data_IF_771577891920
#
_entry.id   IF_771577891920
#
_cell.length_a   1.000
_cell.length_b   1.000
_cell.length_c   1.000
_cell.angle_alpha   90.00
_cell.angle_beta   90.00
_cell.angle_gamma   90.00
#
_symmetry.space_group_name_H-M   'P 1'
#
loop_
_entity.id
_entity.type
_entity.pdbx_description
1 polymer ?
#
# COMPACT_ATOMS: atom_id res chain seq x y z
N UNK A 1 3.69 -15.86 -8.42
CA UNK A 1 2.60 -14.90 -9.92
C UNK A 1 2.85 -15.02 -11.33
N UNK A 2 4.31 -14.08 -11.20
CA UNK A 2 5.07 -13.40 -12.57
C UNK A 2 5.10 -14.31 -13.44
N UNK A 3 6.35 -16.03 -13.25
CA UNK A 3 6.08 -17.02 -13.68
C UNK A 3 4.81 -17.05 -14.36
N UNK A 4 3.89 -17.52 -13.48
CA UNK A 4 2.64 -17.88 -14.05
C UNK A 4 1.46 -17.23 -14.83
N UNK A 5 2.04 -15.82 -15.14
CA UNK A 5 1.43 -14.82 -16.12
C UNK A 5 2.06 -14.89 -17.37
N UNK A 6 3.48 -14.83 -17.09
CA UNK A 6 4.59 -14.98 -18.22
C UNK A 6 4.30 -16.43 -19.05
N UNK A 7 4.46 -17.39 -18.34
CA UNK A 7 3.47 -18.14 -18.97
C UNK A 7 1.91 -18.35 -19.68
N UNK A 8 1.11 -17.89 -19.28
CA UNK A 8 0.19 -17.47 -19.72
C UNK A 8 -0.23 -16.03 -20.73
N UNK A 9 1.16 -15.96 -21.18
CA UNK A 9 1.16 -14.87 -22.49
C UNK A 9 1.08 -13.53 -21.50
N UNK A 10 0.35 -13.03 -20.36
CA UNK A 10 0.21 -11.85 -20.62
C UNK A 10 0.67 -10.85 -20.50
N UNK A 11 0.54 -9.80 -21.05
CA UNK A 11 1.25 -8.46 -21.79
C UNK A 11 1.79 -7.85 -20.18
N UNK A 12 3.04 -7.57 -20.58
CA UNK A 12 3.95 -7.09 -19.30
C UNK A 12 4.57 -7.85 -18.39
N UNK A 13 4.38 -9.43 -18.68
CA UNK A 13 5.28 -10.42 -18.01
C UNK A 13 6.06 -11.02 -19.47
N UNK A 14 6.58 -10.50 -20.27
CA UNK A 14 7.26 -11.16 -21.12
C UNK A 14 8.55 -11.92 -20.67
N UNK A 15 9.23 -10.86 -19.69
CA UNK A 15 10.15 -11.16 -18.58
C UNK A 15 10.00 -11.85 -17.70
N UNK A 16 8.56 -12.08 -17.12
CA UNK A 16 8.80 -12.77 -16.14
C UNK A 16 8.86 -11.81 -14.49
N UNK A 17 9.93 -12.23 -13.97
CA UNK A 17 10.66 -11.13 -12.74
C UNK A 17 11.15 -10.20 -13.47
N UNK A 18 11.99 -9.82 -14.68
CA UNK A 18 12.46 -8.57 -14.69
C UNK A 18 11.92 -7.52 -15.04
N UNK A 19 12.22 -5.98 -14.56
CA UNK A 19 11.46 -4.86 -14.81
C UNK A 19 11.33 -4.56 -15.73
N UNK A 20 10.05 -4.70 -16.14
CA UNK A 20 9.46 -3.91 -17.52
C UNK A 20 8.76 -2.70 -17.39
N UNK A 21 9.29 -1.67 -18.08
CA UNK A 21 8.49 -0.21 -18.33
C UNK A 21 7.35 -0.45 -18.84
N UNK A 22 6.52 -0.20 -19.02
CA UNK A 22 5.12 -0.20 -20.21
C UNK A 22 4.86 1.36 -20.11
N UNK A 23 5.39 2.35 -20.70
CA UNK A 23 5.03 3.12 -21.23
C UNK A 23 3.66 3.84 -22.30
N UNK A 24 3.10 2.48 -22.83
CA UNK A 24 1.59 2.53 -23.70
C UNK A 24 1.14 3.11 -23.08
N UNK A 25 0.63 2.45 -21.17
CA UNK A 25 -0.43 2.47 -20.71
C UNK A 25 0.03 3.53 -19.48
N UNK A 26 0.88 4.35 -19.84
CA UNK A 26 0.68 5.63 -19.08
C UNK A 26 -0.35 6.41 -19.40
N UNK A 27 -0.84 6.28 -20.47
CA UNK A 27 -1.93 7.47 -21.20
C UNK A 27 -2.99 6.74 -20.30
N UNK A 28 -3.69 5.78 -20.08
CA UNK A 28 -4.64 4.83 -20.10
C UNK A 28 -5.47 6.20 -18.41
N UNK A 29 -4.89 6.32 -17.80
CA UNK A 29 -5.74 7.55 -16.80
C UNK A 29 -6.67 8.71 -17.98
N UNK A 30 -5.55 9.25 -18.64
CA UNK A 30 -6.06 9.91 -19.70
C UNK A 30 -7.31 10.12 -20.44
N UNK A 31 -7.53 8.81 -20.41
CA UNK A 31 -9.20 8.30 -21.32
C UNK A 31 -10.20 8.31 -20.49
N UNK A 32 -9.77 7.97 -19.12
CA UNK A 32 -11.08 7.83 -18.18
C UNK A 32 -11.38 9.15 -17.62
N UNK A 33 -12.55 9.03 -17.77
CA UNK A 33 -13.29 10.68 -17.66
C UNK A 33 -14.34 10.41 -16.07
N UNK A 34 -14.59 9.37 -15.94
CA UNK A 34 -15.18 8.72 -14.34
C UNK A 34 -14.06 8.89 -13.68
N UNK A 35 -14.33 9.51 -11.91
CA UNK A 35 -13.42 9.95 -11.18
C UNK A 35 -13.14 8.00 -10.32
N UNK A 36 -12.26 7.56 -10.35
CA UNK A 36 -11.57 6.16 -9.96
C UNK A 36 -9.98 6.26 -9.56
N UNK A 37 -10.17 5.40 -8.02
CA UNK A 37 -9.04 4.95 -7.68
C UNK A 37 -7.90 4.62 -7.86
N UNK A 38 -6.85 4.82 -8.80
CA UNK A 38 -5.95 3.56 -8.83
C UNK A 38 -4.85 3.00 -8.19
N UNK A 39 -4.73 1.75 -7.91
CA UNK A 39 -3.72 1.42 -6.49
C UNK A 39 -2.60 1.10 -8.20
N UNK A 40 -1.18 1.86 -8.43
CA UNK A 40 -0.41 1.93 -8.97
C UNK A 40 0.23 0.35 -8.59
N UNK A 41 0.93 -0.04 -9.67
CA UNK A 41 1.82 -0.89 -9.74
C UNK A 41 1.55 -2.20 -8.65
N UNK A 42 0.53 -2.59 -8.62
CA UNK A 42 -0.17 -3.52 -7.87
C UNK A 42 0.94 -5.15 -7.66
N UNK A 43 1.48 -5.31 -8.52
CA UNK A 43 2.30 -6.21 -9.35
C UNK A 43 3.56 -5.91 -9.51
N UNK A 44 4.53 -4.76 -8.92
CA UNK A 44 5.54 -4.09 -8.94
C UNK A 44 5.70 -3.05 -8.18
N UNK A 45 6.82 -2.22 -7.84
CA UNK A 45 7.16 -1.42 -6.90
C UNK A 45 7.36 -0.33 -7.84
N UNK A 46 6.61 0.83 -7.92
CA UNK A 46 7.24 1.88 -8.95
C UNK A 46 8.90 2.77 -8.46
N UNK A 47 8.99 2.94 -6.99
CA UNK A 47 10.08 3.09 -6.77
C UNK A 47 11.29 2.14 -6.80
N UNK A 48 11.51 1.33 -7.58
CA UNK A 48 12.91 0.34 -7.71
C UNK A 48 13.40 1.13 -8.48
N UNK A 49 15.16 0.50 -7.93
CA UNK A 49 15.95 1.18 -8.22
C UNK A 49 16.25 1.28 -9.98
N UNK A 50 16.26 0.38 -10.55
CA UNK A 50 16.37 0.28 -12.16
C UNK A 50 15.48 1.09 -12.60
N UNK A 51 13.82 1.94 -11.90
CA UNK A 51 13.81 2.75 -13.03
C UNK A 51 14.06 4.12 -12.84
N UNK A 52 14.33 4.78 -13.83
CA UNK A 52 14.83 5.47 -14.52
C UNK A 52 13.69 6.84 -13.53
N UNK A 53 14.10 7.88 -13.21
CA UNK A 53 13.79 9.15 -12.21
C UNK A 53 12.83 9.90 -13.54
N UNK A 54 13.22 10.05 -14.96
CA UNK A 54 12.59 10.42 -15.92
C UNK A 54 11.18 9.31 -15.87
N UNK A 55 11.25 8.25 -15.92
CA UNK A 55 9.86 7.62 -16.27
C UNK A 55 8.99 8.01 -14.97
N UNK A 56 9.62 8.22 -13.78
CA UNK A 56 8.70 8.87 -12.61
C UNK A 56 8.19 10.03 -12.53
N UNK A 57 8.55 11.00 -13.52
CA UNK A 57 8.45 12.41 -14.00
C UNK A 57 6.92 12.06 -14.48
N UNK A 58 7.21 11.20 -15.86
CA UNK A 58 6.24 10.57 -16.74
C UNK A 58 4.91 10.30 -15.89
N UNK A 59 5.07 9.44 -14.94
CA UNK A 59 4.26 8.81 -14.01
C UNK A 59 3.47 10.24 -13.39
N UNK A 60 4.12 10.93 -12.59
CA UNK A 60 3.58 12.22 -12.03
C UNK A 60 3.17 13.04 -12.70
N UNK A 61 3.95 13.09 -14.00
CA UNK A 61 2.80 14.01 -15.49
C UNK A 61 1.30 13.30 -15.52
N UNK A 62 1.38 12.65 -15.74
CA UNK A 62 0.23 11.89 -15.97
C UNK A 62 -1.00 11.75 -14.97
N UNK A 63 -0.65 11.82 -13.44
CA UNK A 63 -1.31 12.00 -12.24
C UNK A 63 -1.59 13.95 -12.43
N UNK A 64 -0.67 14.84 -12.28
CA UNK A 64 -1.07 15.90 -12.54
C UNK A 64 -2.57 16.54 -13.57
N UNK A 65 -2.10 15.47 -14.75
CA UNK A 65 -3.02 16.17 -15.98
C UNK A 65 -4.29 15.08 -15.30
N UNK A 66 -4.67 14.48 -14.59
CA UNK A 66 -6.05 13.31 -14.27
C UNK A 66 -5.87 13.85 -12.92
N UNK A 67 -6.29 15.23 -12.30
CA UNK A 67 -6.38 15.90 -11.04
C UNK A 67 -8.34 14.88 -10.18
N UNK A 68 -8.97 14.46 -11.20
CA UNK A 68 -10.08 13.92 -10.49
C UNK A 68 -9.50 12.27 -10.43
N UNK A 69 -8.90 11.78 -10.14
CA UNK A 69 -8.53 10.30 -9.97
C UNK A 69 -7.84 10.69 -8.80
N UNK A 70 -7.56 9.32 -8.05
CA UNK A 70 -6.65 9.14 -6.87
C UNK A 70 -5.78 7.99 -6.81
N UNK A 71 -4.63 8.50 -6.68
CA UNK A 71 -3.69 7.50 -7.08
C UNK A 71 -2.87 7.15 -5.47
N UNK A 72 -3.05 5.67 -5.04
CA UNK A 72 -2.52 4.82 -4.32
C UNK A 72 -1.07 4.40 -4.29
N UNK A 73 0.13 4.60 -4.84
CA UNK A 73 1.07 4.45 -4.37
C UNK A 73 2.06 3.91 -3.30
N UNK A 74 2.23 2.58 -3.30
CA UNK A 74 2.57 1.80 -2.69
C UNK A 74 3.97 1.38 -2.51
N UNK A 75 5.13 1.55 -1.79
CA UNK A 75 6.57 0.62 -1.87
C UNK A 75 7.11 0.33 -0.34
N UNK A 76 8.20 -0.50 -0.83
CA UNK A 76 9.15 -0.55 0.70
C UNK A 76 10.62 -0.55 0.06
N UNK A 77 10.63 0.60 -1.22
CA UNK A 77 11.46 1.99 -1.23
C UNK A 77 11.35 3.44 -0.58
N UNK A 78 10.97 3.53 0.75
CA UNK A 78 10.78 4.56 1.35
C UNK A 78 11.85 5.76 0.96
N UNK A 79 13.53 5.63 1.40
CA UNK A 79 13.98 6.44 1.31
C UNK A 79 14.24 7.10 -0.31
N UNK A 80 14.07 6.30 -1.61
CA UNK A 80 14.15 6.41 -2.75
C UNK A 80 12.85 7.23 -2.88
N UNK A 81 11.73 7.40 -2.47
CA UNK A 81 10.42 7.51 -2.78
C UNK A 81 10.59 9.09 -2.15
N UNK A 82 11.16 9.02 -0.75
CA UNK A 82 11.13 10.06 0.26
C UNK A 82 12.01 11.45 -0.89
N UNK A 83 13.51 10.56 -1.60
CA UNK A 83 14.24 11.41 -2.01
C UNK A 83 13.58 11.94 -3.60
N UNK A 84 12.59 11.16 -4.06
CA UNK A 84 12.36 11.90 -5.13
C UNK A 84 11.44 13.10 -5.06
N UNK A 85 10.60 12.82 -4.35
CA UNK A 85 9.23 13.62 -3.51
C UNK A 85 9.97 15.07 -2.87
N UNK A 86 11.24 15.03 -2.23
CA UNK A 86 11.66 16.38 -1.77
C UNK A 86 12.22 16.72 -3.05
N UNK A 87 12.15 18.54 -2.44
CA UNK A 87 11.47 19.69 -3.82
C UNK A 87 10.57 19.39 -4.72
N UNK A 88 9.96 18.18 -4.63
CA UNK A 88 8.82 18.32 -5.81
C UNK A 88 7.59 18.54 -5.53
N UNK A 89 6.49 19.25 -5.87
CA UNK A 89 4.95 19.19 -5.32
C UNK A 89 4.46 17.71 -5.72
N UNK A 90 3.95 17.13 -4.67
CA UNK A 90 3.32 15.58 -4.73
C UNK A 90 1.38 16.51 -4.86
N UNK A 91 1.53 16.02 -6.00
CA UNK A 91 0.12 16.27 -6.23
C UNK A 91 -0.89 15.56 -5.26
N UNK A 92 -1.89 16.55 -4.94
CA UNK A 92 -2.96 15.97 -3.50
C UNK A 92 -3.99 14.74 -3.68
N UNK A 93 -3.92 14.13 -5.20
CA UNK A 93 -4.84 13.56 -5.64
C UNK A 93 -3.71 11.81 -5.38
N UNK A 94 -2.54 12.13 -5.53
CA UNK A 94 -1.66 11.16 -4.68
C UNK A 94 -1.87 10.78 -3.07
N UNK A 95 -1.83 9.33 -3.07
CA UNK A 95 -1.48 8.69 -1.62
C UNK A 95 -0.09 8.04 -1.33
N UNK A 96 0.52 8.56 -1.00
CA UNK A 96 1.78 7.40 -0.67
C UNK A 96 1.69 6.84 0.71
N UNK A 97 2.50 5.20 -0.06
CA UNK A 97 2.25 4.81 1.52
C UNK A 97 3.27 3.18 1.29
N UNK A 98 3.76 3.09 2.48
CA UNK A 98 5.25 2.01 2.54
C UNK A 98 4.44 0.65 3.07
N UNK A 99 4.86 0.11 2.91
CA UNK A 99 5.28 -1.25 3.76
C UNK A 99 5.28 -1.96 4.76
N UNK A 100 4.63 -2.04 5.86
CA UNK A 100 5.62 -2.28 7.20
C UNK A 100 4.86 -3.87 7.50
N UNK A 101 5.54 -4.89 7.51
CA UNK A 101 5.38 -5.96 7.82
C UNK A 101 5.67 -6.28 9.22
N UNK A 102 7.15 -5.62 9.50
CA UNK A 102 7.86 -6.58 10.48
C UNK A 102 8.50 -4.70 11.40
N UNK A 103 9.66 -4.69 12.12
CA UNK A 103 9.96 -3.86 13.19
C UNK A 103 11.17 -3.56 12.48
N UNK A 104 11.89 -4.50 11.69
CA UNK A 104 13.40 -4.64 11.58
C UNK A 104 13.18 -3.91 10.01
N UNK A 105 12.54 -3.68 9.54
CA UNK A 105 12.26 -3.11 8.18
C UNK A 105 11.25 -2.27 7.55
N UNK A 106 10.23 -2.50 8.43
CA UNK A 106 9.15 -1.78 7.90
C UNK A 106 9.09 -0.72 8.63
N UNK A 107 9.57 -0.69 10.45
CA UNK A 107 9.46 1.02 11.39
C UNK A 107 10.09 2.07 10.77
N UNK A 108 11.13 1.47 10.17
CA UNK A 108 12.32 2.94 9.67
C UNK A 108 11.59 3.36 8.39
N UNK A 109 10.72 2.72 7.53
CA UNK A 109 9.71 3.52 6.17
C UNK A 109 8.97 4.03 6.48
N UNK A 110 8.56 3.90 8.34
CA UNK A 110 7.24 4.73 8.23
C UNK A 110 7.93 6.36 8.32
N UNK A 111 8.91 6.42 9.26
CA UNK A 111 9.88 7.49 9.20
C UNK A 111 10.36 8.23 8.24
N UNK A 112 11.02 7.42 7.34
CA UNK A 112 10.68 8.15 5.91
C UNK A 112 9.65 9.16 4.83
N UNK A 113 8.37 7.70 5.21
CA UNK A 113 7.08 8.43 5.16
C UNK A 113 6.63 9.66 5.50
N UNK A 114 6.80 9.95 6.76
CA UNK A 114 6.02 10.92 7.78
C UNK A 114 6.78 12.57 6.91
N UNK A 115 8.58 12.29 6.69
CA UNK A 115 8.96 13.49 5.65
C UNK A 115 8.29 14.01 4.66
N UNK A 116 7.53 13.88 3.75
CA UNK A 116 7.12 13.08 2.13
C UNK A 116 6.23 14.57 2.79
N UNK A 117 5.69 15.24 1.73
CA UNK A 117 4.21 16.28 2.02
C UNK A 117 3.64 16.03 1.10
N UNK A 118 3.01 14.95 1.21
CA UNK A 118 2.15 14.32 0.60
C UNK A 118 0.71 14.72 1.40
N UNK A 119 -0.37 14.65 0.60
CA UNK A 119 -1.81 15.05 1.38
C UNK A 119 -2.00 13.81 2.22
N UNK A 120 -2.25 12.85 2.10
CA UNK A 120 -2.72 11.53 2.41
C UNK A 120 -1.16 10.60 2.29
N UNK A 121 -0.79 10.00 3.59
CA UNK A 121 0.02 8.85 4.29
C UNK A 121 -0.34 7.43 4.46
N UNK A 122 -0.14 6.66 3.56
CA UNK A 122 -0.61 5.20 4.42
C UNK A 122 0.46 4.57 4.57
N UNK A 123 0.05 3.58 6.03
CA UNK A 123 0.67 2.16 5.92
C UNK A 123 -0.15 0.82 5.37
N UNK A 124 0.66 0.06 4.65
CA UNK A 124 0.26 -1.02 4.64
C UNK A 124 1.25 -2.02 5.03
N UNK A 125 -0.08 -2.78 6.19
CA UNK A 125 0.81 -3.79 7.52
C UNK A 125 0.36 -4.93 6.95
N UNK A 126 0.53 -5.42 5.71
CA UNK A 126 0.46 -6.23 4.83
C UNK A 126 1.74 -6.98 4.35
N UNK A 127 2.05 -8.36 4.67
CA UNK A 127 1.28 -9.26 5.98
C UNK A 127 1.62 -8.75 7.45
N UNK A 128 1.18 -8.57 8.05
CA UNK A 128 1.91 -8.30 9.21
C UNK A 128 1.64 -9.45 10.04
N UNK A 129 3.29 -9.61 10.25
CA UNK A 129 4.30 -10.51 11.42
C UNK A 129 4.77 -10.87 12.04
N UNK A 130 4.48 -9.48 12.65
CA UNK A 130 4.82 -9.69 14.42
C UNK A 130 3.91 -8.57 15.15
N UNK A 131 4.20 -8.60 16.22
CA UNK A 131 3.67 -7.32 17.41
C UNK A 131 4.72 -6.34 16.85
N UNK A 132 4.59 -5.19 16.30
CA UNK A 132 5.17 -3.86 15.97
C UNK A 132 5.79 -3.11 17.23
N UNK A 133 5.11 -2.98 18.43
CA UNK A 133 5.33 -2.21 19.41
C UNK A 133 4.56 -0.99 19.60
N UNK A 134 4.69 0.12 20.07
CA UNK A 134 4.28 1.57 19.69
C UNK A 134 5.17 1.88 18.16
N UNK A 135 4.38 2.17 17.45
CA UNK A 135 4.38 3.34 16.32
C UNK A 135 4.15 4.60 16.86
N UNK A 136 5.01 4.96 16.12
CA UNK A 136 4.45 6.81 15.51
C UNK A 136 3.83 6.84 14.54
N UNK A 137 2.40 7.34 14.79
CA UNK A 137 1.69 7.42 13.53
C UNK A 137 1.43 8.96 13.06
N UNK A 138 2.40 9.97 13.67
CA UNK A 138 2.05 11.48 13.84
C UNK A 138 2.24 11.60 11.99
N UNK A 139 1.41 12.36 11.52
CA UNK A 139 1.38 12.65 10.51
C UNK A 139 1.13 11.36 8.81
N UNK A 140 0.32 10.18 9.71
CA UNK A 140 0.10 9.20 9.23
C UNK A 140 -1.43 9.01 8.94
N UNK A 141 -2.56 8.92 7.91
CA UNK A 141 -3.65 9.29 7.74
C UNK A 141 -4.64 7.72 7.60
N UNK A 142 -4.02 7.11 7.71
CA UNK A 142 -4.24 5.86 7.37
C UNK A 142 -3.34 4.50 7.40
N UNK A 143 -3.64 3.19 7.88
CA UNK A 143 -3.27 2.00 8.64
C UNK A 143 -3.90 1.00 7.84
N UNK A 144 -3.96 0.39 7.20
CA UNK A 144 -4.25 -1.33 6.47
C UNK A 144 -3.53 -2.04 6.96
N UNK A 145 -4.31 -3.01 7.80
CA UNK A 145 -4.12 -4.28 8.10
C UNK A 145 -4.23 -5.57 7.90
N UNK A 146 -3.44 -6.69 7.36
CA UNK A 146 -4.22 -7.72 7.02
C UNK A 146 -2.69 -9.01 7.35
N UNK A 147 -3.47 -10.47 7.19
CA UNK A 147 -2.38 -11.37 7.19
C UNK A 147 -2.16 -11.88 6.32
N UNK A 148 -1.34 -12.71 6.31
CA UNK A 148 -1.06 -13.21 4.58
C UNK A 148 -1.71 -14.32 4.46
N UNK A 149 -1.84 -14.74 2.74
CA UNK A 149 -2.37 -15.43 2.16
C UNK A 149 -1.78 -17.00 1.32
N UNK A 150 -2.17 -17.68 1.43
CA UNK A 150 -1.21 -19.21 0.73
C UNK A 150 -0.78 -20.24 1.20
N UNK A 151 -0.50 -20.94 0.61
CA UNK A 151 -0.24 -22.52 1.33
C UNK A 151 1.23 -22.35 2.70
N UNK A 152 2.03 -21.36 2.56
CA UNK A 152 3.08 -21.00 3.06
C UNK A 152 2.34 -19.76 4.39
N UNK A 153 1.24 -19.46 4.35
CA UNK A 153 1.36 -17.77 4.95
C UNK A 153 1.52 -18.34 6.55
N UNK A 154 2.04 -17.30 7.04
CA UNK A 154 2.71 -17.22 8.67
C UNK A 154 1.03 -16.66 9.51
N UNK A 155 0.92 -17.55 10.63
CA UNK A 155 0.14 -16.74 11.31
C UNK A 155 -0.16 -15.28 11.64
N UNK A 156 -1.11 -14.28 11.74
CA UNK A 156 -1.08 -13.38 12.50
C UNK A 156 -1.98 -13.34 13.98
N UNK A 157 -1.63 -13.14 14.67
CA UNK A 157 -2.48 -13.00 16.03
C UNK A 157 -2.84 -11.82 16.24
N UNK A 158 -4.39 -11.59 16.93
CA UNK A 158 -5.72 -10.95 17.19
C UNK A 158 -4.49 -9.81 18.05
N UNK A 159 -4.34 -10.10 18.74
CA UNK A 159 -3.79 -8.44 19.85
C UNK A 159 -2.74 -8.04 19.24
N UNK A 160 -1.78 -8.10 17.54
CA UNK A 160 -1.12 -7.62 17.28
C UNK A 160 -1.94 -6.51 16.68
N UNK A 161 -2.92 -7.36 15.89
CA UNK A 161 -4.15 -6.36 15.26
C UNK A 161 -4.71 -5.45 16.19
N UNK A 162 -5.32 -5.67 17.51
CA UNK A 162 -6.02 -4.50 17.56
C UNK A 162 -5.21 -3.74 18.81
N UNK A 163 -3.77 -3.96 18.83
CA UNK A 163 -2.76 -3.11 19.58
C UNK A 163 -2.51 -1.94 18.47
N UNK A 164 -2.45 -2.30 16.98
CA UNK A 164 -2.35 -1.11 15.57
C UNK A 164 -3.85 -0.20 16.11
N UNK A 165 -5.16 -1.21 15.70
CA UNK A 165 -5.88 -0.46 16.05
C UNK A 165 -6.17 0.46 17.30
N UNK A 166 -5.61 0.51 18.28
CA UNK A 166 -5.94 1.27 19.53
C UNK A 166 -4.75 2.24 19.31
N UNK A 167 -4.07 2.29 18.96
CA UNK A 167 -2.97 3.31 18.48
C UNK A 167 -3.43 4.02 17.00
N UNK A 168 -4.33 3.03 16.02
CA UNK A 168 -4.75 4.30 15.44
C UNK A 168 -5.66 5.28 15.87
N UNK A 169 -7.32 4.74 16.36
CA UNK A 169 -8.06 5.69 17.75
C UNK A 169 -7.23 6.63 17.98
N UNK A 170 -6.02 6.40 19.06
CA UNK A 170 -5.88 7.52 19.89
C UNK A 170 -5.11 8.91 19.00
N UNK A 171 -4.03 8.33 17.81
CA UNK A 171 -3.64 8.87 17.02
C UNK A 171 -4.77 10.10 16.30
N UNK A 172 -5.87 9.71 15.67
CA UNK A 172 -6.94 9.61 14.94
C UNK A 172 -6.37 9.98 13.41
N UNK A 173 -5.21 8.67 13.08
CA UNK A 173 -5.45 7.63 11.83
C UNK A 173 -6.61 7.22 11.56
N UNK A 174 -7.11 6.87 10.39
CA UNK A 174 -7.96 6.07 9.59
C UNK A 174 -7.35 4.14 9.99
N UNK A 175 -8.34 3.84 10.21
CA UNK A 175 -8.16 2.12 10.45
C UNK A 175 -8.64 1.32 9.66
N UNK A 176 -8.07 0.10 8.84
CA UNK A 176 -8.98 -0.62 7.69
C UNK A 176 -8.31 -2.19 8.14
N UNK A 177 -8.96 -3.00 8.57
CA UNK A 177 -8.88 -4.46 8.39
C UNK A 177 -9.33 -5.19 7.51
N UNK A 178 -8.52 -5.42 6.51
CA UNK A 178 -8.52 -6.33 5.59
C UNK A 178 -8.70 -7.94 5.29
N UNK A 179 -8.42 -8.53 6.24
CA UNK A 179 -8.50 -10.26 5.77
C UNK A 179 -7.50 -10.31 7.16
N UNK A 180 -7.99 -11.62 7.67
CA UNK A 180 -7.03 -12.44 8.58
C UNK A 180 -6.81 -13.25 7.71
N UNK A 181 -6.64 -13.56 6.20
CA UNK A 181 -5.53 -14.80 5.19
C UNK A 181 -5.94 -15.85 5.62
N UNK A 182 -5.09 -16.69 5.64
CA UNK A 182 -5.55 -18.25 5.58
C UNK A 182 -5.21 -18.50 7.02
N UNK A 183 -4.91 -17.79 8.21
CA UNK A 183 -5.28 -17.99 9.17
C UNK A 183 -6.11 -17.53 9.86
N UNK A 184 -7.31 -18.16 10.24
CA UNK A 184 -7.93 -17.16 11.49
C UNK A 184 -7.71 -16.36 12.52
N UNK A 185 -8.69 -15.72 13.07
CA UNK A 185 -8.22 -15.35 14.33
C UNK A 185 -8.15 -16.55 15.55
N UNK A 186 -8.68 -17.51 15.44
CA UNK A 186 -8.67 -18.35 16.44
C UNK A 186 -7.36 -19.44 16.05
N UNK A 187 -6.55 -18.90 15.25
CA UNK A 187 -5.29 -20.06 14.92
C UNK A 187 -5.78 -20.77 14.13
N UNK A 188 -7.01 -21.46 13.61
CA UNK A 188 -7.11 -22.59 12.41
C UNK A 188 -6.72 -21.89 11.13
N UNK A 189 -6.25 -22.41 10.37
CA UNK A 189 -5.84 -22.26 8.90
C UNK A 189 -6.76 -22.88 7.91
N UNK A 190 -7.62 -22.07 7.50
CA UNK A 190 -8.39 -21.79 5.76
C UNK A 190 -8.50 -21.09 5.19
N UNK A 191 -9.76 -21.31 4.39
CA UNK A 191 -9.73 -20.63 3.02
C UNK A 191 -9.85 -19.06 3.33
N UNK A 192 -9.34 -18.02 3.08
CA UNK A 192 -9.15 -16.72 3.55
C UNK A 192 -10.63 -15.83 3.49
N UNK A 193 -11.48 -16.77 2.63
CA UNK A 193 -12.83 -15.98 3.01
C UNK A 193 -13.72 -16.40 4.08
N UNK A 194 -13.35 -17.84 4.46
CA UNK A 194 -14.22 -18.48 5.94
C UNK A 194 -13.33 -17.53 6.81
N UNK A 195 -12.20 -17.17 7.08
CA UNK A 195 -11.84 -16.55 8.35
C UNK A 195 -11.91 -15.01 7.82
N UNK A 196 -12.33 -14.41 6.90
CA UNK A 196 -13.51 -13.23 6.98
C UNK A 196 -12.94 -12.46 7.41
N UNK A 197 -12.96 -10.73 7.84
CA UNK A 197 -12.66 -9.99 8.14
C UNK A 197 -13.12 -8.86 9.56
N UNK A 198 -13.62 -10.09 10.38
CA UNK A 198 -14.21 -9.48 11.71
C UNK A 198 -13.25 -8.87 12.39
N UNK A 199 -13.03 -7.95 13.45
CA UNK A 199 -12.06 -7.77 14.86
C UNK A 199 -12.74 -7.25 15.49
N UNK A 200 -12.99 -7.88 16.76
CA UNK A 200 -13.07 -7.77 17.96
C UNK A 200 -14.74 -7.71 17.64
N UNK A 201 -15.54 -8.02 17.16
CA UNK A 201 -17.05 -8.30 16.61
C UNK A 201 -17.41 -7.56 15.57
N UNK A 202 -16.11 -6.71 15.05
CA UNK A 202 -16.71 -5.62 14.06
C UNK A 202 -15.82 -5.74 12.82
N UNK A 203 -16.40 -4.77 12.08
CA UNK A 203 -15.95 -4.91 10.44
C UNK A 203 -15.20 -3.14 10.80
N UNK A 204 -13.90 -3.34 10.40
CA UNK A 204 -12.78 -1.47 10.31
C UNK A 204 -12.53 -1.64 9.10
N UNK A 205 -13.26 -0.80 8.19
CA UNK A 205 -13.02 -0.54 7.06
C UNK A 205 -13.14 1.13 6.43
N UNK A 206 -12.87 2.25 7.69
CA UNK A 206 -12.35 3.09 7.69
C UNK A 206 -11.29 3.57 6.86
N UNK A 207 -11.80 4.83 5.90
CA UNK A 207 -10.83 5.79 5.21
C UNK A 207 -10.57 6.79 5.66
N UNK A 208 -9.28 7.57 5.22
CA UNK A 208 -8.88 8.55 5.29
C UNK A 208 -9.93 9.29 5.31
N UNK A 209 -10.04 10.62 5.65
CA UNK A 209 -10.73 11.79 5.57
C UNK A 209 -10.44 12.96 4.31
N UNK A 210 -10.91 12.46 3.43
CA UNK A 210 -10.53 13.80 2.24
C UNK A 210 -11.20 14.71 2.76
N UNK A 211 -11.32 16.12 2.75
CA UNK A 211 -11.97 17.50 2.66
C UNK A 211 -12.45 17.54 1.56
N UNK A 212 -13.95 17.08 1.67
CA UNK A 212 -14.25 17.76 0.27
C UNK A 212 -13.91 18.49 -0.46
N UNK A 213 -13.48 18.91 -1.68
CA UNK A 213 -13.26 20.02 -2.33
C UNK A 213 -14.88 20.42 -2.59
#
# INVERSE_FOLDING_TARGET
MARRLQAMGTPGYDNGFKLSLMPERLSQPLTRKKPTMYFVNSMSDLFHEDIPDQYLEQVFDVIRQTPHHTYQILTKRATRMREFCMGRHVPENVWLGVTVEDREYGIPRIDELRHIPAKIRFLSVEPLLEHLGLIDLSNIHWVIVGGESGPKARPMKPEWVSSIRRQCENSGSSFFFKQWGTWGADGVKRNKHLNGRTLDGAIWDSYPVTAEI
#
